data_IF_558048106330
#
_entry.id   IF_558048106330
#
_cell.length_a   1.000
_cell.length_b   1.000
_cell.length_c   1.000
_cell.angle_alpha   90.00
_cell.angle_beta   90.00
_cell.angle_gamma   90.00
#
_symmetry.space_group_name_H-M   'P 1'
#
loop_
_entity.id
_entity.type
_entity.pdbx_description
1 polymer ?
#
# COMPACT_ATOMS: atom_id res chain seq x y z
N UNK A 1 14.76 29.69 -25.65
CA UNK A 1 13.58 30.45 -25.98
C UNK A 1 13.03 30.97 -24.78
N UNK A 2 12.69 29.53 -23.70
CA UNK A 2 11.60 29.60 -22.49
C UNK A 2 12.72 30.46 -21.08
N UNK A 3 13.52 30.03 -21.79
CA UNK A 3 14.30 30.48 -20.18
C UNK A 3 14.67 31.93 -20.60
N UNK A 4 14.54 33.12 -21.65
CA UNK A 4 14.54 34.28 -21.66
C UNK A 4 13.67 34.94 -21.92
N UNK A 5 12.00 34.64 -21.50
CA UNK A 5 10.94 35.00 -20.76
C UNK A 5 10.83 34.89 -19.86
N UNK A 6 10.20 36.00 -19.09
CA UNK A 6 9.90 35.99 -17.51
C UNK A 6 8.22 35.77 -17.39
N UNK A 7 7.79 35.70 -18.51
CA UNK A 7 6.03 35.93 -18.43
C UNK A 7 5.39 34.56 -18.74
N UNK A 8 6.57 33.91 -18.79
CA UNK A 8 6.41 32.08 -18.98
C UNK A 8 6.42 31.09 -18.32
N UNK A 9 5.65 30.62 -17.49
CA UNK A 9 5.36 29.44 -17.25
C UNK A 9 5.38 28.38 -17.97
N UNK A 10 6.56 27.19 -17.70
CA UNK A 10 6.51 25.86 -19.05
C UNK A 10 6.17 24.68 -17.57
N UNK A 11 5.20 24.29 -17.68
CA UNK A 11 4.87 22.75 -16.83
C UNK A 11 4.67 21.62 -18.11
N UNK A 12 5.77 20.75 -17.48
CA UNK A 12 5.87 19.39 -18.12
C UNK A 12 5.69 18.04 -17.35
N UNK A 13 4.76 17.54 -18.06
CA UNK A 13 3.34 16.50 -17.25
C UNK A 13 3.79 15.32 -17.66
N UNK A 14 4.16 14.27 -17.10
CA UNK A 14 4.38 12.90 -17.40
C UNK A 14 3.83 11.67 -16.78
N UNK A 15 3.25 10.55 -17.31
CA UNK A 15 2.69 9.54 -16.31
C UNK A 15 3.79 8.43 -16.52
N UNK A 16 4.77 8.54 -17.40
CA UNK A 16 6.07 7.85 -17.65
C UNK A 16 7.32 8.50 -16.93
N UNK A 17 7.03 8.24 -15.79
CA UNK A 17 8.58 8.86 -15.06
C UNK A 17 9.50 8.67 -15.38
N UNK A 18 10.32 7.10 -15.81
CA UNK A 18 11.27 6.93 -16.15
C UNK A 18 12.05 8.07 -17.58
N UNK A 19 10.90 8.34 -18.18
CA UNK A 19 11.15 9.40 -19.28
C UNK A 19 11.38 10.90 -18.87
N UNK A 20 11.18 11.78 -17.81
CA UNK A 20 11.25 12.62 -17.22
C UNK A 20 12.39 12.55 -16.16
N UNK A 21 12.69 11.52 -15.40
CA UNK A 21 13.86 11.38 -15.16
C UNK A 21 14.97 11.07 -15.62
N UNK A 22 14.94 10.71 -16.79
CA UNK A 22 16.10 9.98 -17.50
C UNK A 22 16.54 11.18 -18.63
N UNK A 23 15.19 12.09 -19.40
CA UNK A 23 15.19 12.63 -20.58
C UNK A 23 15.44 14.20 -19.80
N UNK A 24 14.69 14.65 -19.17
CA UNK A 24 14.84 16.13 -18.25
C UNK A 24 15.65 16.24 -17.09
N UNK A 25 15.93 15.56 -16.07
CA UNK A 25 16.94 15.46 -15.19
C UNK A 25 18.29 15.16 -15.31
N UNK A 26 18.58 13.80 -15.66
CA UNK A 26 19.90 12.98 -15.66
C UNK A 26 20.46 13.39 -17.13
N UNK A 27 19.66 14.01 -18.16
CA UNK A 27 20.35 14.33 -19.44
C UNK A 27 20.91 16.10 -19.55
N UNK A 28 22.35 15.78 -19.61
CA UNK A 28 23.16 17.06 -19.60
C UNK A 28 22.82 18.00 -21.00
N UNK A 29 21.23 17.70 -21.29
CA UNK A 29 20.48 18.51 -22.64
C UNK A 29 20.04 19.81 -22.14
N UNK A 30 19.55 20.76 -22.90
CA UNK A 30 18.87 22.06 -22.69
C UNK A 30 17.99 22.35 -21.82
N UNK A 31 17.57 21.42 -20.56
CA UNK A 31 16.69 21.38 -19.68
C UNK A 31 17.46 21.14 -18.50
N UNK A 32 18.70 20.65 -18.14
CA UNK A 32 19.95 20.13 -17.19
C UNK A 32 19.64 21.21 -16.40
N UNK A 33 19.56 21.96 -15.49
CA UNK A 33 19.61 22.58 -13.90
C UNK A 33 18.60 23.55 -14.40
N UNK A 34 17.54 23.57 -15.48
CA UNK A 34 16.87 24.35 -15.55
C UNK A 34 15.36 24.31 -15.15
N UNK A 35 15.11 22.88 -14.42
CA UNK A 35 13.86 22.59 -13.84
C UNK A 35 14.15 23.26 -12.22
N UNK A 36 13.25 24.49 -12.05
CA UNK A 36 13.12 24.83 -10.79
C UNK A 36 12.25 24.17 -9.71
N UNK A 37 10.87 23.35 -10.40
CA UNK A 37 10.33 22.89 -9.47
C UNK A 37 10.02 21.08 -9.43
N UNK A 38 10.31 20.71 -9.12
CA UNK A 38 9.60 18.85 -8.99
C UNK A 38 8.56 18.51 -8.36
N UNK A 39 7.18 17.89 -8.95
CA UNK A 39 6.31 17.94 -7.99
C UNK A 39 5.78 16.68 -8.62
N UNK A 40 5.90 15.20 -7.73
CA UNK A 40 5.69 13.65 -7.84
C UNK A 40 4.00 14.23 -7.19
N UNK A 41 3.03 13.58 -7.62
CA UNK A 41 1.76 13.56 -7.76
C UNK A 41 1.49 12.04 -7.38
N UNK A 42 1.10 11.47 -6.01
CA UNK A 42 0.80 10.41 -5.59
C UNK A 42 -0.38 9.82 -5.68
N UNK A 43 -1.21 8.90 -5.59
CA UNK A 43 -2.71 8.66 -5.60
C UNK A 43 -2.66 9.26 -4.08
N UNK A 44 -4.37 9.63 -4.78
CA UNK A 44 -5.02 10.04 -3.60
C UNK A 44 -5.18 9.46 -1.95
N UNK A 45 -5.26 10.21 -1.25
CA UNK A 45 -5.24 9.51 0.00
C UNK A 45 -6.69 9.08 0.39
N UNK A 46 -6.79 8.76 1.34
CA UNK A 46 -8.42 8.41 1.81
C UNK A 46 -9.67 9.76 1.70
N UNK A 47 -8.55 11.17 2.49
CA UNK A 47 -9.50 12.17 2.75
C UNK A 47 -9.47 13.05 0.92
N UNK A 48 -8.86 12.90 0.36
CA UNK A 48 -8.86 13.37 -1.23
C UNK A 48 -9.55 12.53 -1.83
N UNK A 49 -9.93 11.02 -1.92
CA UNK A 49 -10.91 10.28 -2.31
C UNK A 49 -12.21 10.78 -1.86
N UNK A 50 -12.42 11.09 -0.27
CA UNK A 50 -13.69 11.56 0.67
C UNK A 50 -14.66 12.62 -0.18
N UNK A 51 -13.35 13.43 -0.50
CA UNK A 51 -13.53 14.98 -1.12
C UNK A 51 -14.00 14.75 -2.63
N UNK A 52 -13.47 13.84 -3.34
CA UNK A 52 -13.30 13.42 -4.71
C UNK A 52 -14.77 12.91 -4.85
N UNK A 53 -15.16 11.91 -3.91
CA UNK A 53 -16.74 11.45 -4.31
C UNK A 53 -17.44 12.86 -4.08
N UNK A 54 -17.64 13.83 -2.95
CA UNK A 54 -18.59 14.51 -2.77
C UNK A 54 -18.77 15.53 -3.68
N UNK A 55 -17.36 15.85 -4.58
CA UNK A 55 -17.15 16.76 -5.45
C UNK A 55 -18.12 16.18 -6.54
N UNK A 56 -18.27 14.86 -6.84
CA UNK A 56 -19.29 14.03 -7.85
C UNK A 56 -20.64 13.47 -7.90
N UNK A 57 -20.84 13.44 -6.14
CA UNK A 57 -21.71 13.13 -5.90
C UNK A 57 -22.10 11.70 -5.65
N UNK A 58 -21.09 11.10 -5.67
CA UNK A 58 -21.57 9.60 -4.65
C UNK A 58 -21.17 9.82 -3.53
N UNK A 59 -22.13 9.29 -3.00
CA UNK A 59 -22.43 8.92 -1.42
C UNK A 59 -21.92 7.78 -0.85
N UNK A 60 -20.98 7.27 -0.70
CA UNK A 60 -20.11 6.42 0.05
C UNK A 60 -19.91 6.73 1.14
N UNK A 61 -20.34 5.46 2.56
CA UNK A 61 -19.58 5.51 3.86
C UNK A 61 -18.35 5.19 4.09
N UNK A 62 -17.76 5.54 4.81
CA UNK A 62 -15.88 5.30 5.07
C UNK A 62 -16.15 3.89 5.16
N UNK A 63 -16.43 2.75 5.15
CA UNK A 63 -16.18 1.87 5.41
C UNK A 63 -15.67 1.54 3.73
N UNK A 64 -16.98 1.77 2.95
CA UNK A 64 -16.92 1.21 1.29
C UNK A 64 -16.15 2.46 0.60
N UNK A 65 -15.23 3.38 1.18
CA UNK A 65 -14.77 4.25 0.56
C UNK A 65 -12.69 3.57 1.39
N UNK A 66 -13.00 3.14 1.87
CA UNK A 66 -11.77 2.42 2.62
C UNK A 66 -11.81 0.79 1.68
N UNK A 67 -12.71 0.03 1.15
CA UNK A 67 -13.18 -0.94 0.70
C UNK A 67 -12.76 -0.59 -1.11
N UNK A 68 -13.39 0.51 -1.79
CA UNK A 68 -13.09 1.24 -2.60
C UNK A 68 -11.41 1.93 -2.91
N UNK A 69 -11.21 2.25 -2.07
CA UNK A 69 -9.32 2.15 -1.87
C UNK A 69 -8.24 1.08 -2.09
N UNK A 70 -9.44 -0.39 -1.17
CA UNK A 70 -8.09 -1.16 -1.11
C UNK A 70 -8.43 -1.90 -2.82
N UNK A 71 -9.33 -1.51 -3.66
CA UNK A 71 -9.58 -2.75 -5.15
C UNK A 71 -9.00 -1.30 -6.11
N UNK A 72 -9.11 0.16 -5.94
CA UNK A 72 -8.71 1.15 -7.27
C UNK A 72 -7.62 1.79 -6.98
N UNK A 73 -7.28 1.98 -5.40
CA UNK A 73 -5.81 2.60 -4.59
C UNK A 73 -6.89 4.46 -4.76
N UNK A 74 -6.24 5.08 -4.75
CA UNK A 74 -6.24 6.65 -5.20
C UNK A 74 -5.93 6.98 -6.50
N UNK A 75 -6.23 6.54 -6.97
CA UNK A 75 -6.13 6.85 -8.85
C UNK A 75 -7.19 7.31 -9.02
N UNK A 76 -7.54 8.67 -9.28
CA UNK A 76 -8.22 9.53 -9.81
C UNK A 76 -9.47 8.80 -11.06
N UNK A 77 -8.42 8.38 -12.17
CA UNK A 77 -9.21 7.73 -13.21
C UNK A 77 -9.86 6.68 -12.93
N UNK A 78 -9.71 5.91 -12.29
CA UNK A 78 -10.73 4.79 -11.93
C UNK A 78 -11.72 5.20 -10.98
N UNK A 79 -11.31 5.94 -10.14
CA UNK A 79 -12.32 6.52 -9.36
C UNK A 79 -13.34 7.48 -9.58
N UNK A 80 -13.20 7.77 -10.84
CA UNK A 80 -14.08 8.59 -11.83
C UNK A 80 -15.28 7.65 -12.74
N UNK A 81 -14.89 6.68 -12.92
CA UNK A 81 -15.54 4.98 -13.39
C UNK A 81 -16.71 5.23 -12.51
N UNK A 82 -16.77 4.92 -11.05
CA UNK A 82 -17.95 5.08 -10.49
C UNK A 82 -18.81 5.25 -10.58
N UNK A 83 -20.23 4.71 -10.77
CA UNK A 83 -21.81 5.51 -10.77
C UNK A 83 -22.30 5.32 -9.90
N UNK A 84 -22.69 6.62 -9.54
CA UNK A 84 -23.22 7.33 -7.99
C UNK A 84 -24.63 6.48 -7.86
N UNK A 85 -25.31 5.65 -9.21
CA UNK A 85 -26.44 5.55 -8.95
C UNK A 85 -26.45 3.94 -8.28
N UNK A 86 -25.46 3.23 -8.32
CA UNK A 86 -25.25 2.02 -7.81
C UNK A 86 -23.89 1.85 -6.65
N UNK A 87 -24.65 0.72 -5.86
CA UNK A 87 -23.48 0.35 -4.91
C UNK A 87 -22.00 -0.08 -5.24
N UNK A 88 -21.09 0.05 -4.27
CA UNK A 88 -19.92 -0.75 -4.34
C UNK A 88 -19.51 -1.83 -5.39
N UNK A 89 -19.84 -2.81 -4.37
CA UNK A 89 -20.13 -3.68 -5.35
C UNK A 89 -20.68 -4.30 -6.41
N UNK A 90 -21.55 -3.37 -6.96
CA UNK A 90 -22.10 -3.35 -8.32
C UNK A 90 -21.52 -2.56 -9.27
N UNK A 91 -20.51 -1.51 -8.45
CA UNK A 91 -19.60 -1.00 -9.69
C UNK A 91 -18.13 -1.78 -9.81
N UNK A 92 -18.00 -2.38 -8.30
CA UNK A 92 -16.42 -3.17 -8.51
C UNK A 92 -17.24 -4.33 -10.06
N UNK A 93 -18.41 -5.06 -9.62
CA UNK A 93 -18.92 -6.15 -10.54
C UNK A 93 -19.23 -5.78 -12.11
N UNK A 94 -19.11 -4.56 -12.35
CA UNK A 94 -19.13 -4.10 -13.41
C UNK A 94 -18.03 -3.52 -14.20
N UNK A 95 -17.04 -2.68 -13.50
CA UNK A 95 -15.69 -2.40 -13.81
C UNK A 95 -14.95 -3.33 -14.33
N UNK A 96 -14.57 -4.76 -13.49
CA UNK A 96 -13.68 -5.34 -13.29
C UNK A 96 -14.32 -7.01 -13.25
N UNK A 97 -15.60 -7.53 -13.39
CA UNK A 97 -15.80 -9.05 -13.52
C UNK A 97 -16.77 -8.67 -14.32
N UNK A 98 -17.11 -7.78 -15.10
CA UNK A 98 -18.07 -8.02 -16.27
C UNK A 98 -17.46 -7.89 -17.55
N UNK A 99 -17.49 -9.04 -18.64
CA UNK A 99 -17.02 -9.19 -19.72
C UNK A 99 -15.99 -7.70 -20.40
N UNK A 100 -17.58 -7.01 -20.49
CA UNK A 100 -16.58 -5.29 -20.99
C UNK A 100 -16.33 -4.65 -20.24
N UNK A 101 -16.18 -4.80 -18.55
CA UNK A 101 -16.32 -4.26 -17.70
C UNK A 101 -14.73 -3.36 -18.13
N UNK A 102 -14.71 -2.18 -17.85
CA UNK A 102 -13.37 -0.62 -18.41
C UNK A 102 -12.00 -1.40 -17.86
N UNK A 103 -12.09 -1.72 -16.60
CA UNK A 103 -10.76 -2.24 -16.01
C UNK A 103 -10.77 -3.92 -16.13
N UNK A 104 -11.03 -4.57 -16.82
CA UNK A 104 -10.92 -5.92 -16.79
C UNK A 104 -9.79 -6.19 -17.86
N UNK A 105 -9.31 -5.93 -18.52
CA UNK A 105 -8.34 -5.70 -19.71
C UNK A 105 -7.26 -4.81 -18.92
N UNK A 106 -7.30 -3.66 -18.26
CA UNK A 106 -6.64 -2.87 -17.52
C UNK A 106 -5.12 -2.99 -16.84
N UNK A 107 -5.08 -4.11 -16.94
CA UNK A 107 -3.73 -4.46 -16.20
C UNK A 107 -2.62 -4.43 -16.72
N UNK A 108 -3.12 -4.87 -18.45
CA UNK A 108 -1.95 -5.16 -18.92
C UNK A 108 -1.14 -3.79 -19.97
N UNK A 109 -2.68 -2.68 -20.21
CA UNK A 109 -3.01 -1.56 -20.33
C UNK A 109 -1.88 -0.55 -19.72
N UNK A 110 -1.62 -0.74 -18.44
CA UNK A 110 -1.33 0.49 -17.30
C UNK A 110 0.13 0.18 -17.75
N UNK A 111 0.83 -1.08 -18.09
CA UNK A 111 2.12 -1.27 -18.02
C UNK A 111 2.97 -1.28 -19.07
N UNK A 112 2.29 -1.07 -20.02
CA UNK A 112 1.95 -0.98 -21.38
C UNK A 112 2.28 1.24 -22.06
N UNK A 113 1.50 1.53 -20.76
CA UNK A 113 1.09 2.98 -21.40
C UNK A 113 2.22 3.69 -20.62
N UNK A 114 2.60 2.74 -19.30
CA UNK A 114 3.66 3.37 -18.55
C UNK A 114 5.16 3.33 -18.81
N UNK A 115 5.66 2.29 -19.31
CA UNK A 115 6.93 1.33 -19.47
C UNK A 115 6.80 1.19 -21.25
N UNK A 116 8.21 1.74 -21.54
CA UNK A 116 8.65 1.21 -22.74
C UNK A 116 8.76 -0.25 -23.23
N UNK A 117 8.94 -0.97 -22.20
CA UNK A 117 9.31 -2.35 -22.46
C UNK A 117 8.76 -3.11 -20.96
N UNK A 118 7.33 -3.24 -20.78
CA UNK A 118 7.23 -3.68 -20.10
C UNK A 118 7.29 -4.85 -19.29
N UNK A 119 7.52 -5.54 -20.32
CA UNK A 119 7.63 -6.89 -19.57
C UNK A 119 8.69 -7.85 -18.48
N UNK A 120 9.76 -6.86 -17.94
CA UNK A 120 10.53 -7.09 -16.88
C UNK A 120 9.77 -6.57 -16.12
N UNK A 121 9.00 -5.66 -16.45
CA UNK A 121 8.68 -4.35 -14.90
C UNK A 121 7.25 -5.55 -14.60
N UNK A 122 6.19 -6.40 -15.75
CA UNK A 122 5.81 -7.33 -15.19
C UNK A 122 6.36 -8.49 -14.88
N UNK A 123 7.17 -8.90 -14.99
CA UNK A 123 8.07 -10.26 -14.94
C UNK A 123 8.06 -10.00 -13.02
N UNK A 124 8.93 -8.81 -12.73
CA UNK A 124 9.06 -8.54 -11.64
C UNK A 124 7.61 -8.28 -10.77
N UNK A 125 7.17 -7.36 -10.79
CA UNK A 125 5.48 -7.45 -10.08
C UNK A 125 5.11 -8.93 -9.90
N UNK A 126 4.81 -9.67 -11.06
CA UNK A 126 4.41 -10.73 -11.05
C UNK A 126 5.37 -11.41 -9.70
N UNK A 127 6.66 -11.63 -9.57
CA UNK A 127 7.16 -12.25 -8.84
C UNK A 127 6.86 -11.64 -7.71
N UNK A 128 7.00 -10.41 -7.29
CA UNK A 128 6.78 -10.19 -6.11
C UNK A 128 5.18 -10.13 -5.18
N UNK A 129 4.16 -10.12 -6.28
CA UNK A 129 2.72 -10.18 -6.11
C UNK A 129 2.74 -11.74 -5.23
N UNK A 130 3.52 -13.10 -5.37
CA UNK A 130 3.83 -13.87 -4.80
C UNK A 130 3.92 -14.16 -3.53
N UNK A 131 4.35 -13.02 -2.90
CA UNK A 131 4.64 -12.74 -1.38
C UNK A 131 4.18 -11.48 -0.57
N UNK A 132 3.41 -11.65 0.17
CA UNK A 132 2.87 -10.63 0.60
C UNK A 132 3.41 -9.48 1.19
N UNK A 133 4.63 -9.94 1.60
CA UNK A 133 5.81 -8.96 2.82
C UNK A 133 6.60 -8.69 1.94
N UNK A 134 6.98 -9.04 0.35
CA UNK A 134 7.57 -8.06 -0.68
C UNK A 134 9.08 -9.92 -0.23
N UNK A 135 9.89 -9.02 -1.72
CA UNK A 135 10.86 -9.65 -1.67
C UNK A 135 12.45 -9.18 -1.84
N UNK A 136 13.78 -10.19 -1.33
CA UNK A 136 14.94 -9.27 -1.57
C UNK A 136 15.10 -9.36 -2.96
N UNK A 137 16.02 -8.30 -3.63
CA UNK A 137 16.55 -8.15 -4.12
C UNK A 137 16.82 -9.52 -5.36
N UNK A 138 17.82 -10.63 -4.12
CA UNK A 138 18.14 -11.80 -4.75
C UNK A 138 17.15 -13.09 -5.16
N UNK A 139 16.35 -12.70 -4.33
CA UNK A 139 15.23 -13.62 -4.62
C UNK A 139 14.39 -13.41 -5.84
N UNK A 140 13.94 -11.41 -6.26
CA UNK A 140 13.07 -11.65 -7.53
C UNK A 140 14.62 -11.98 -9.02
N UNK A 141 15.65 -11.79 -8.36
CA UNK A 141 16.56 -12.42 -9.76
C UNK A 141 16.39 -13.92 -9.84
N UNK A 142 16.87 -14.48 -9.03
CA UNK A 142 16.26 -16.18 -9.35
C UNK A 142 14.77 -16.46 -9.74
N UNK A 143 13.72 -15.77 -9.17
CA UNK A 143 12.46 -16.36 -9.69
C UNK A 143 12.36 -15.84 -11.20
N UNK A 144 12.58 -14.24 -11.63
CA UNK A 144 12.32 -14.19 -12.82
C UNK A 144 13.45 -14.36 -13.73
N UNK A 145 14.75 -14.77 -13.43
CA UNK A 145 15.95 -14.81 -13.91
C UNK A 145 16.23 -13.91 -14.93
N UNK A 146 16.18 -12.79 -14.54
CA UNK A 146 16.74 -11.57 -14.91
C UNK A 146 18.51 -10.93 -14.70
N UNK A 147 19.14 -10.25 -15.04
CA UNK A 147 20.28 -10.56 -15.08
C UNK A 147 20.56 -9.15 -13.39
N UNK A 148 21.08 -9.83 -12.95
CA UNK A 148 21.92 -8.77 -11.66
C UNK A 148 23.05 -7.63 -12.35
N UNK A 149 22.11 -6.45 -13.02
CA UNK A 149 22.96 -5.63 -13.98
C UNK A 149 22.15 -4.46 -13.06
N UNK A 150 22.68 -3.14 -14.20
CA UNK A 150 21.96 -1.90 -13.73
C UNK A 150 20.59 -1.66 -14.81
N UNK A 151 20.69 -2.63 -15.73
CA UNK A 151 19.02 -2.35 -16.47
C UNK A 151 17.95 -3.17 -15.35
N UNK A 152 18.39 -4.13 -14.24
CA UNK A 152 17.46 -4.73 -13.41
C UNK A 152 17.47 -3.38 -12.41
N UNK A 153 18.34 -3.20 -11.79
CA UNK A 153 18.16 -2.15 -11.16
C UNK A 153 17.23 -0.77 -11.69
N UNK A 154 17.39 -0.44 -12.72
CA UNK A 154 16.45 0.93 -13.35
C UNK A 154 15.13 0.29 -13.49
N UNK A 155 14.79 -0.94 -13.55
CA UNK A 155 13.26 -1.25 -13.58
C UNK A 155 13.23 -1.32 -12.27
N UNK A 156 13.83 -1.68 -11.45
CA UNK A 156 12.78 -1.73 -9.73
C UNK A 156 13.01 -0.49 -9.42
N UNK A 157 13.73 0.32 -9.82
CA UNK A 157 13.58 2.14 -9.63
C UNK A 157 12.26 2.46 -10.45
N UNK A 158 12.12 1.87 -11.48
CA UNK A 158 10.91 3.17 -12.36
C UNK A 158 9.82 2.33 -11.74
N UNK A 159 9.47 1.28 -11.51
CA UNK A 159 8.57 0.73 -10.56
C UNK A 159 8.15 1.63 -9.49
N UNK A 160 9.08 1.59 -8.58
CA UNK A 160 9.28 2.44 -7.05
C UNK A 160 8.70 4.07 -7.54
N UNK A 161 9.21 4.46 -8.33
CA UNK A 161 9.28 5.73 -8.64
C UNK A 161 7.85 6.00 -8.97
N UNK A 162 6.95 4.96 -9.84
CA UNK A 162 5.18 4.93 -9.81
C UNK A 162 4.73 4.46 -9.29
N UNK A 163 5.19 4.41 -7.94
CA UNK A 163 4.31 4.14 -7.00
C UNK A 163 3.66 2.48 -6.84
N UNK A 164 4.16 1.76 -7.65
CA UNK A 164 3.88 -0.13 -7.55
C UNK A 164 4.03 -0.18 -6.48
N UNK A 165 5.72 -0.64 -6.60
CA UNK A 165 6.56 -0.99 -5.28
C UNK A 165 7.03 0.29 -4.03
N UNK A 166 7.22 -0.76 -2.87
CA UNK A 166 7.97 0.12 -1.98
C UNK A 166 9.07 -0.91 -1.49
N UNK A 167 10.01 0.11 -1.20
CA UNK A 167 11.46 -0.45 -0.93
C UNK A 167 11.13 0.17 0.87
N UNK A 168 11.65 -1.08 1.65
CA UNK A 168 11.30 -0.72 3.07
C UNK A 168 12.85 -1.97 3.83
N UNK A 169 12.87 -1.80 5.14
CA UNK A 169 14.32 -2.78 5.64
C UNK A 169 13.47 -3.09 7.01
N UNK A 170 13.20 -4.64 7.15
CA UNK A 170 12.36 -4.59 8.52
C UNK A 170 13.21 -4.13 9.09
N UNK A 171 12.33 -4.61 10.54
CA UNK A 171 13.26 -3.58 11.47
C UNK A 171 14.28 -4.58 11.59
N UNK A 172 15.42 -4.08 12.83
CA UNK A 172 16.29 -5.22 13.02
C UNK A 172 17.45 -5.84 12.02
N UNK A 173 17.17 -5.69 10.61
CA UNK A 173 17.33 -6.11 9.82
C UNK A 173 18.91 -5.17 9.01
N UNK A 174 20.09 -5.58 7.94
CA UNK A 174 20.59 -4.50 7.47
C UNK A 174 19.87 -3.84 5.91
N UNK A 175 20.83 -3.13 5.47
CA UNK A 175 20.28 -2.16 4.09
C UNK A 175 20.37 -3.06 3.39
N UNK A 176 21.16 -4.01 3.04
CA UNK A 176 21.70 -5.00 1.94
C UNK A 176 20.02 -5.93 1.90
N UNK A 177 19.87 -6.33 2.98
CA UNK A 177 18.70 -7.49 3.14
C UNK A 177 17.15 -6.67 2.98
N UNK A 178 17.16 -5.29 2.21
CA UNK A 178 15.63 -4.82 2.08
C UNK A 178 14.70 -5.28 1.12
N UNK A 179 13.86 -5.07 1.31
CA UNK A 179 12.69 -6.20 0.64
C UNK A 179 11.90 -5.12 -0.48
N UNK A 180 11.57 -5.90 -1.75
CA UNK A 180 10.32 -4.91 -2.47
C UNK A 180 9.07 -5.59 -2.38
N UNK A 181 8.53 -4.44 -1.60
CA UNK A 181 6.74 -5.19 -1.80
C UNK A 181 5.92 -4.67 -2.66
N UNK A 182 4.57 -4.91 -3.05
CA UNK A 182 3.81 -4.63 -4.01
C UNK A 182 3.04 -3.68 -3.61
N UNK A 183 2.78 -2.80 -3.61
CA UNK A 183 1.85 -1.51 -3.00
C UNK A 183 0.33 -0.90 -4.04
N UNK A 184 0.47 -1.30 -5.35
CA UNK A 184 -0.34 -0.63 -5.84
C UNK A 184 -1.75 -1.30 -5.86
N UNK A 185 -3.06 -0.91 -5.07
CA UNK A 185 -3.95 -1.33 -4.77
C UNK A 185 -4.78 -2.42 -6.18
N UNK A 186 -4.91 -1.78 -7.61
CA UNK A 186 -5.32 -2.12 -8.32
C UNK A 186 -4.70 -3.61 -8.88
N UNK A 187 -3.06 -3.38 -8.89
CA UNK A 187 -2.08 -4.47 -9.24
C UNK A 187 -2.73 -6.04 -7.87
N UNK A 188 -2.65 -5.48 -6.79
CA UNK A 188 -3.28 -6.33 -6.04
C UNK A 188 -4.45 -7.13 -6.04
N UNK A 189 -5.06 -6.56 -6.07
CA UNK A 189 -6.32 -6.96 -6.71
C UNK A 189 -6.54 -8.19 -7.70
N UNK A 190 -5.52 -7.16 -9.01
CA UNK A 190 -5.63 -8.29 -10.04
C UNK A 190 -4.92 -9.33 -9.67
N UNK A 191 -4.03 -9.37 -9.39
CA UNK A 191 -3.07 -10.66 -9.03
C UNK A 191 -4.14 -11.53 -8.16
N UNK A 192 -4.84 -11.62 -6.79
CA UNK A 192 -5.84 -11.33 -6.14
C UNK A 192 -6.95 -12.69 -6.79
N UNK A 193 -7.72 -12.11 -7.60
CA UNK A 193 -9.20 -11.84 -8.61
C UNK A 193 -8.97 -12.45 -9.69
N UNK A 194 -7.99 -11.55 -10.23
CA UNK A 194 -8.98 -11.30 -11.82
C UNK A 194 -7.64 -12.53 -12.84
N UNK A 195 -6.64 -12.37 -12.38
CA UNK A 195 -5.18 -12.94 -13.10
C UNK A 195 -5.78 -14.18 -13.93
N UNK A 196 -6.15 -15.58 -13.19
CA UNK A 196 -6.36 -16.73 -13.37
C UNK A 196 -7.68 -16.73 -14.05
N UNK A 197 -8.05 -15.63 -14.73
CA UNK A 197 -9.37 -16.06 -15.74
C UNK A 197 -11.05 -16.87 -14.90
N UNK A 198 -10.39 -16.99 -13.76
CA UNK A 198 -11.20 -18.47 -13.60
C UNK A 198 -13.03 -18.01 -13.00
N UNK A 199 -12.62 -16.49 -12.70
CA UNK A 199 -13.91 -15.77 -12.78
C UNK A 199 -14.92 -15.70 -13.59
N UNK A 200 -16.00 -16.67 -14.35
CA UNK A 200 -16.99 -16.38 -15.56
C UNK A 200 -18.37 -15.99 -14.27
N UNK A 201 -18.08 -15.24 -13.18
CA UNK A 201 -19.27 -14.41 -12.93
C UNK A 201 -19.08 -13.00 -12.53
N UNK A 202 -19.76 -13.11 -13.57
CA UNK A 202 -19.54 -11.10 -13.55
C UNK A 202 -20.29 -10.20 -12.44
N UNK A 203 -21.37 -11.25 -11.88
CA UNK A 203 -21.41 -10.86 -10.78
C UNK A 203 -20.65 -11.31 -9.05
N UNK A 204 -19.28 -11.61 -9.64
CA UNK A 204 -18.03 -12.02 -8.65
C UNK A 204 -18.31 -11.63 -7.21
N UNK A 205 -18.19 -10.14 -7.26
CA UNK A 205 -17.74 -9.37 -6.10
C UNK A 205 -19.70 -9.35 -4.66
N UNK A 206 -20.19 -9.31 -5.64
CA UNK A 206 -21.83 -9.53 -4.83
C UNK A 206 -22.16 -10.79 -4.18
N UNK A 207 -21.88 -11.94 -4.98
CA UNK A 207 -21.99 -13.25 -4.61
C UNK A 207 -20.95 -13.84 -3.34
N UNK A 208 -19.82 -13.35 -3.51
CA UNK A 208 -19.05 -13.98 -2.44
C UNK A 208 -18.89 -12.32 -1.00
N UNK A 209 -19.47 -11.32 -0.95
CA UNK A 209 -19.46 -10.88 0.05
C UNK A 209 -19.68 -11.58 1.34
N UNK A 210 -18.44 -11.03 2.22
CA UNK A 210 -18.02 -12.01 3.57
C UNK A 210 -17.60 -13.30 3.36
N UNK A 211 -17.29 -14.25 2.25
CA UNK A 211 -16.19 -15.02 1.79
C UNK A 211 -15.20 -15.25 2.99
N UNK A 212 -14.64 -16.47 3.42
CA UNK A 212 -13.57 -16.15 3.51
C UNK A 212 -12.29 -15.88 2.90
N UNK A 213 -12.48 -15.67 1.64
CA UNK A 213 -11.28 -15.80 0.89
C UNK A 213 -11.42 -13.75 0.40
N UNK A 214 -12.81 -13.56 0.43
CA UNK A 214 -12.38 -11.45 0.55
C UNK A 214 -12.43 -11.06 1.93
N UNK A 215 -12.50 -12.20 2.93
CA UNK A 215 -11.90 -11.46 4.25
C UNK A 215 -10.48 -11.75 4.51
N UNK A 216 -9.84 -12.98 4.25
CA UNK A 216 -8.38 -12.82 4.06
C UNK A 216 -7.74 -11.59 3.40
N UNK A 217 -7.83 -11.43 2.25
CA UNK A 217 -7.64 -10.66 0.83
C UNK A 217 -7.55 -9.33 1.36
N UNK A 218 -8.80 -9.10 2.34
CA UNK A 218 -9.47 -7.66 2.90
C UNK A 218 -8.42 -6.97 3.58
N UNK A 219 -7.91 -8.21 4.72
CA UNK A 219 -7.09 -8.12 5.72
C UNK A 219 -5.51 -7.38 5.17
N UNK A 220 -5.29 -8.29 4.18
CA UNK A 220 -3.90 -7.61 3.99
C UNK A 220 -3.90 -6.39 3.04
N UNK A 221 -5.28 -6.39 2.25
CA UNK A 221 -5.55 -5.34 1.27
C UNK A 221 -5.14 -3.63 2.50
N UNK A 222 -6.05 -3.90 3.89
CA UNK A 222 -6.09 -2.89 4.75
C UNK A 222 -5.18 -2.82 5.12
N UNK A 223 -4.12 -3.73 5.68
CA UNK A 223 -2.62 -3.42 5.50
C UNK A 223 -2.21 -2.90 4.92
N UNK A 224 -1.84 -2.70 3.79
CA UNK A 224 -1.36 -2.10 2.62
C UNK A 224 -2.32 -0.13 2.85
N UNK A 225 -3.21 -0.42 3.00
CA UNK A 225 -4.28 1.26 3.29
C UNK A 225 -3.52 1.77 4.50
N UNK A 226 -3.51 1.31 5.84
CA UNK A 226 -2.56 1.87 6.66
C UNK A 226 -1.37 2.40 6.19
N UNK A 227 -0.34 1.42 5.86
CA UNK A 227 0.77 1.48 5.30
C UNK A 227 1.08 2.70 4.65
N UNK A 228 -0.08 2.97 3.37
CA UNK A 228 -0.23 4.15 2.81
C UNK A 228 -0.24 5.57 3.11
N UNK A 229 -1.39 5.27 4.60
CA UNK A 229 -1.46 6.36 5.32
C UNK A 229 -0.56 6.72 6.60
N UNK A 230 0.22 6.66 6.76
CA UNK A 230 1.41 6.43 7.86
C UNK A 230 1.48 7.84 8.69
N UNK A 231 1.39 9.03 7.32
CA UNK A 231 1.51 10.34 8.16
C UNK A 231 -0.28 10.34 8.61
N UNK A 232 -1.10 10.34 8.36
CA UNK A 232 -2.39 10.16 9.35
C UNK A 232 -2.01 9.57 10.45
N UNK A 233 -1.86 7.88 10.73
CA UNK A 233 -1.61 7.47 11.81
C UNK A 233 -0.13 8.00 12.72
N UNK A 234 0.36 8.80 12.08
CA UNK A 234 1.89 9.50 13.27
C UNK A 234 0.75 11.12 13.79
N UNK A 235 -0.35 11.56 12.84
CA UNK A 235 -1.16 12.42 13.12
C UNK A 235 -1.72 11.98 14.14
N UNK A 236 -2.90 10.98 13.83
CA UNK A 236 -3.78 10.69 14.80
C UNK A 236 -3.20 10.05 16.41
N UNK A 237 -2.03 9.56 16.17
CA UNK A 237 -1.11 9.40 17.67
C UNK A 237 -0.40 10.73 18.16
N UNK A 238 -0.62 11.87 17.91
CA UNK A 238 -0.33 12.98 17.77
C UNK A 238 1.52 13.27 18.23
N UNK A 239 1.83 12.58 17.37
CA UNK A 239 3.49 12.00 16.87
C UNK A 239 4.24 12.47 15.75
N UNK A 240 3.31 13.73 15.19
CA UNK A 240 3.86 13.91 13.73
C UNK A 240 5.36 15.11 13.89
N UNK A 241 5.77 15.58 15.29
CA UNK A 241 6.66 16.25 15.38
C UNK A 241 8.25 15.52 15.67
N UNK A 242 7.78 14.07 16.05
CA UNK A 242 8.65 13.20 16.58
C UNK A 242 9.06 12.37 15.20
N UNK A 243 10.69 12.11 15.29
CA UNK A 243 11.22 11.72 14.15
C UNK A 243 10.69 9.75 14.58
N UNK A 244 10.42 9.31 13.31
CA UNK A 244 9.68 7.85 13.36
C UNK A 244 10.56 7.42 12.34
N UNK A 245 11.18 6.26 12.55
CA UNK A 245 11.35 5.06 11.65
C UNK A 245 10.50 3.49 11.60
N UNK A 246 9.87 3.70 10.24
CA UNK A 246 8.64 2.81 9.92
C UNK A 246 9.00 1.40 9.13
N UNK A 247 8.99 0.15 9.92
CA UNK A 247 9.19 -0.62 9.34
C UNK A 247 8.18 -2.37 9.57
N UNK A 248 8.39 -3.32 9.22
CA UNK A 248 7.60 -4.16 9.68
C UNK A 248 8.53 -5.56 10.41
N UNK A 249 8.46 -5.91 11.21
CA UNK A 249 8.96 -7.07 11.69
C UNK A 249 8.60 -8.63 11.50
N UNK A 250 9.86 -9.63 11.67
CA UNK A 250 9.52 -10.91 11.37
C UNK A 250 10.80 -11.75 12.32
N UNK A 251 10.23 -12.23 13.14
CA UNK A 251 11.25 -13.25 13.96
C UNK A 251 11.98 -14.17 12.99
N UNK A 252 13.13 -14.13 13.61
CA UNK A 252 14.23 -15.03 12.85
C UNK A 252 14.18 -16.56 13.26
N UNK A 253 13.24 -16.75 14.89
CA UNK A 253 13.01 -17.97 15.05
C UNK A 253 12.66 -19.20 14.21
N UNK A 254 12.50 -20.25 13.53
CA UNK A 254 12.32 -20.87 12.98
C UNK A 254 10.93 -21.79 13.52
N UNK A 255 10.86 -21.89 14.82
CA UNK A 255 9.39 -22.68 15.02
C UNK A 255 8.79 -21.87 15.67
N UNK A 256 9.35 -20.68 15.95
CA UNK A 256 8.31 -19.73 16.36
C UNK A 256 7.57 -18.32 15.65
N UNK A 257 7.27 -18.45 14.53
CA UNK A 257 7.48 -17.15 13.58
C UNK A 257 6.25 -16.70 13.91
N UNK A 258 7.04 -15.30 15.07
CA UNK A 258 5.82 -14.20 15.00
C UNK A 258 6.46 -13.15 14.14
N UNK A 259 5.08 -12.18 13.92
CA UNK A 259 5.29 -11.11 12.96
C UNK A 259 4.69 -9.95 13.80
N UNK A 260 5.31 -8.66 13.29
CA UNK A 260 4.24 -7.73 13.80
C UNK A 260 4.13 -6.47 12.18
N UNK A 261 2.93 -6.35 11.97
CA UNK A 261 2.02 -5.96 10.98
C UNK A 261 3.24 -4.26 10.37
N UNK A 262 3.22 -3.56 11.44
CA UNK A 262 3.50 -2.49 11.73
C UNK A 262 4.34 -1.90 12.78
N UNK A 263 6.06 -1.92 12.76
CA UNK A 263 6.79 -1.00 13.73
C UNK A 263 6.71 0.64 13.57
N UNK A 264 6.66 1.43 14.64
CA UNK A 264 6.66 2.78 14.43
C UNK A 264 8.15 3.03 15.81
N UNK A 265 9.19 2.86 15.06
CA UNK A 265 10.62 2.79 16.26
C UNK A 265 10.70 4.75 16.25
N UNK A 266 10.84 5.17 17.58
CA UNK A 266 10.38 6.82 17.32
C UNK A 266 11.59 7.08 18.28
N UNK A 267 11.97 8.50 18.15
CA UNK A 267 13.11 8.56 18.78
C UNK A 267 12.75 9.55 20.10
N UNK A 268 11.65 9.29 20.73
CA UNK A 268 11.57 9.25 22.14
C UNK A 268 11.81 8.61 22.82
N UNK A 269 12.41 7.17 22.50
CA UNK A 269 12.33 6.41 23.50
C UNK A 269 11.02 5.32 23.48
N UNK A 270 10.59 5.14 22.61
CA UNK A 270 9.13 4.23 22.31
C UNK A 270 9.32 3.69 20.92
N UNK A 271 8.59 2.56 21.55
CA UNK A 271 8.31 1.72 19.97
C UNK A 271 6.89 1.19 19.92
N UNK A 272 6.12 1.52 19.20
CA UNK A 272 4.81 1.26 18.70
C UNK A 272 4.88 -0.27 17.77
N UNK A 273 4.43 -1.18 19.03
CA UNK A 273 3.61 -2.67 17.92
C UNK A 273 1.99 -2.83 17.14
N UNK A 274 2.38 -2.35 16.33
CA UNK A 274 1.05 -2.55 15.75
C UNK A 274 0.62 -3.17 14.61
N UNK A 275 -0.82 -4.17 15.30
CA UNK A 275 -1.60 -5.06 14.55
C UNK A 275 -2.65 -4.20 14.22
N UNK A 276 -3.01 -4.50 12.54
CA UNK A 276 -4.01 -3.99 11.95
C UNK A 276 -4.89 -5.35 11.60
N UNK A 277 -6.37 -4.69 12.09
CA UNK A 277 -7.31 -5.88 11.51
C UNK A 277 -8.76 -4.88 10.99
N UNK A 278 -8.99 -5.52 9.89
CA UNK A 278 -9.78 -4.95 8.96
C UNK A 278 -11.25 -6.20 9.50
N UNK A 279 -12.58 -5.64 10.13
CA UNK A 279 -13.47 -6.17 10.92
C UNK A 279 -14.80 -5.26 9.84
N UNK A 280 -15.99 -6.21 10.26
CA UNK A 280 -17.20 -5.28 9.63
C UNK A 280 -17.84 -5.30 11.21
N UNK A 281 -17.22 -4.77 12.02
CA UNK A 281 -17.66 -4.42 13.20
C UNK A 281 -16.90 -4.32 14.48
N UNK A 282 -16.70 -3.64 15.32
CA UNK A 282 -15.36 -3.13 16.66
C UNK A 282 -14.71 -4.65 17.14
N UNK A 283 -13.99 -4.61 16.90
CA UNK A 283 -12.73 -5.78 17.03
C UNK A 283 -12.96 -6.42 18.78
N UNK A 284 -13.24 -7.82 18.75
CA UNK A 284 -13.30 -8.28 20.07
C UNK A 284 -11.69 -9.19 20.14
N UNK A 285 -11.25 -8.91 21.43
CA UNK A 285 -9.63 -9.16 21.51
C UNK A 285 -10.04 -10.06 22.66
N UNK A 286 -10.01 -11.79 22.44
CA UNK A 286 -10.28 -12.59 23.19
C UNK A 286 -8.89 -13.24 24.22
N UNK A 287 -8.99 -13.74 25.22
CA UNK A 287 -8.18 -14.26 25.92
C UNK A 287 -6.76 -14.56 25.18
N UNK A 288 -7.01 -15.78 24.30
CA UNK A 288 -5.55 -16.28 23.37
C UNK A 288 -4.99 -15.19 22.55
N UNK A 289 -5.71 -14.65 21.62
CA UNK A 289 -5.35 -13.02 20.98
C UNK A 289 -4.44 -12.23 21.92
N UNK A 290 -4.86 -11.98 23.10
CA UNK A 290 -4.10 -11.59 24.06
C UNK A 290 -2.96 -11.67 24.17
N UNK A 291 -2.66 -13.07 24.90
CA UNK A 291 -1.88 -14.02 24.85
C UNK A 291 -0.85 -13.64 24.21
N UNK A 292 -1.09 -14.37 22.30
CA UNK A 292 -0.52 -14.03 21.38
C UNK A 292 0.05 -12.65 21.17
N UNK A 293 -0.61 -11.62 21.30
CA UNK A 293 0.43 -10.43 21.13
C UNK A 293 1.23 -9.99 21.88
N UNK A 294 1.47 -10.27 23.62
CA UNK A 294 2.33 -10.10 24.31
C UNK A 294 3.48 -11.40 23.88
N UNK A 295 3.11 -12.42 24.09
CA UNK A 295 4.18 -12.97 23.14
C UNK A 295 4.77 -13.09 21.80
N UNK A 296 4.22 -11.80 21.12
CA UNK A 296 4.21 -11.17 19.98
C UNK A 296 5.48 -10.19 20.41
N UNK A 297 5.30 -9.32 21.51
CA UNK A 297 6.03 -8.01 22.26
C UNK A 297 7.02 -8.88 22.87
N UNK A 298 7.30 -9.86 23.83
CA UNK A 298 7.93 -10.26 23.98
C UNK A 298 9.25 -11.01 22.83
N UNK A 299 9.20 -11.34 22.22
CA UNK A 299 9.99 -12.04 21.38
C UNK A 299 10.23 -11.58 20.40
N UNK A 300 9.78 -9.93 20.51
CA UNK A 300 10.43 -8.32 19.47
C UNK A 300 11.59 -8.42 20.14
N UNK A 301 11.42 -7.88 21.95
CA UNK A 301 12.11 -6.95 22.62
C UNK A 301 13.52 -8.24 22.77
N UNK A 302 12.84 -9.59 23.36
CA UNK A 302 14.35 -10.99 23.51
C UNK A 302 15.16 -10.95 22.25
N UNK A 303 14.61 -10.68 20.81
CA UNK A 303 15.52 -10.55 19.80
C UNK A 303 16.05 -9.72 19.23
N UNK A 304 15.41 -8.53 19.36
CA UNK A 304 15.94 -7.28 18.74
C UNK A 304 16.62 -6.52 20.01
N UNK A 305 16.75 -6.96 21.60
CA UNK A 305 17.03 -6.39 22.42
C UNK A 305 17.59 -5.06 22.58
N UNK A 306 16.39 -4.19 21.96
CA UNK A 306 15.89 -2.74 22.23
C UNK A 306 15.89 -2.32 23.78
N UNK A 307 16.46 -1.05 24.29
CA UNK A 307 16.04 -0.80 25.18
C UNK A 307 15.08 0.43 25.62
N UNK A 308 14.62 0.76 24.46
CA UNK A 308 12.80 1.34 24.41
C UNK A 308 11.57 0.28 24.64
N UNK A 309 10.62 1.55 25.18
CA UNK A 309 9.22 0.92 25.57
C UNK A 309 8.65 0.39 24.40
N UNK A 310 8.33 -0.33 24.92
CA UNK A 310 7.52 -1.75 23.69
C UNK A 310 6.22 -1.12 24.10
N UNK A 311 5.08 -0.85 23.44
CA UNK A 311 3.87 -0.96 23.41
C UNK A 311 3.20 -0.68 22.34
N UNK A 312 1.76 -2.07 22.74
CA UNK A 312 1.09 -2.29 21.76
C UNK A 312 0.04 -1.69 21.33
N UNK A 313 -0.15 -1.65 20.18
CA UNK A 313 -1.24 -0.66 19.28
C UNK A 313 -1.94 -1.51 18.55
N UNK A 314 -3.57 -1.15 18.20
CA UNK A 314 -3.96 -1.73 16.74
C UNK A 314 -4.50 -0.07 16.12
N UNK A 315 -4.42 -1.16 14.93
CA UNK A 315 -5.01 -0.38 14.10
C UNK A 315 -6.51 -1.13 13.69
N UNK A 316 -7.64 -0.79 13.65
CA UNK A 316 -9.10 -1.69 13.40
C UNK A 316 -10.36 -0.79 12.45
N UNK A 317 -11.06 -1.16 11.70
CA UNK A 317 -12.19 -0.46 11.06
C UNK A 317 -13.04 0.18 11.66
N UNK A 318 -13.71 -0.31 12.73
CA UNK A 318 -14.55 -0.05 13.81
C UNK A 318 -14.44 0.66 15.52
N UNK A 319 -12.61 -0.01 15.76
CA UNK A 319 -12.54 0.06 17.27
C UNK A 319 -12.29 -1.41 17.64
N UNK A 320 -12.35 -1.17 18.75
CA UNK A 320 -12.09 -1.98 19.70
C UNK A 320 -13.63 -2.32 20.59
N UNK A 321 -14.20 -3.79 20.67
CA UNK A 321 -14.88 -4.01 21.48
C UNK A 321 -14.60 -4.05 22.89
N UNK A 322 -15.34 -3.37 23.72
CA UNK A 322 -15.29 -3.59 25.50
C UNK A 322 -14.85 -4.74 25.88
N UNK A 323 -13.97 -4.88 26.03
CA UNK A 323 -13.55 -6.33 27.24
C UNK A 323 -12.46 -6.42 28.49
N UNK A 324 -12.53 -7.27 29.36
CA UNK A 324 -11.07 -7.50 29.75
C UNK A 324 -9.87 -7.51 29.62
N UNK A 325 -10.13 -7.85 27.79
CA UNK A 325 -8.67 -8.01 27.44
C UNK A 325 -7.61 -7.07 26.69
N UNK A 326 -9.01 -5.60 26.63
CA UNK A 326 -8.23 -4.60 25.48
C UNK A 326 -7.34 -3.54 26.84
N UNK A 327 -7.02 -4.30 28.14
CA UNK A 327 -6.14 -3.25 29.07
C UNK A 327 -4.74 -3.18 28.55
N UNK A 328 -3.92 -4.62 27.33
CA UNK A 328 -2.81 -4.71 26.91
C UNK A 328 -2.76 -3.58 26.12
N UNK A 329 -3.79 -2.93 25.51
CA UNK A 329 -3.56 -2.06 24.41
C UNK A 329 -3.49 -0.26 24.88
N UNK A 330 -2.33 0.29 24.58
CA UNK A 330 -1.83 1.04 25.09
C UNK A 330 -2.39 2.24 23.65
N UNK A 331 -2.17 1.93 23.06
CA UNK A 331 -3.35 2.98 21.95
C UNK A 331 -4.09 2.32 20.83
N UNK A 332 -5.36 2.63 20.40
CA UNK A 332 -5.85 2.05 19.12
C UNK A 332 -6.48 3.39 18.38
N UNK A 333 -6.26 2.89 17.06
CA UNK A 333 -6.77 3.62 15.97
C UNK A 333 -7.90 2.89 15.63
N UNK A 334 -9.05 3.73 14.74
CA UNK A 334 -9.85 3.12 14.16
C UNK A 334 -9.72 3.80 12.50
N UNK A 335 -10.58 3.13 11.41
CA UNK A 335 -10.48 3.38 10.49
C UNK A 335 -10.62 4.97 9.78
N UNK A 336 -11.25 5.70 10.46
CA UNK A 336 -11.84 7.09 10.36
C UNK A 336 -10.31 8.55 10.99
N UNK A 337 -9.37 7.78 11.70
CA UNK A 337 -8.57 8.63 12.22
C UNK A 337 -6.83 8.45 10.87
N UNK A 338 -7.49 7.60 9.32
CA UNK A 338 -6.77 7.70 8.17
C UNK A 338 -7.40 8.70 7.12
N UNK A 339 -9.31 9.72 7.62
CA UNK A 339 -9.11 10.25 6.87
C UNK A 339 -9.04 12.03 7.20
N UNK A 340 -7.70 11.87 8.27
CA UNK A 340 -7.07 13.22 8.84
C UNK A 340 -6.06 13.81 7.88
#
# INVERSE_FOLDING_TARGET
WASARKDILLICCSSATSWIVNKVFHNHGGLYGRVNRRIHLHPFTLQECERFYESRNILMNRYDQVVSYMVFGGVPYYLAMLDKGKSLPQNIDELLFAPDGQLHDEYKNLYQSMFRNAENHLAIVSAIATKSKGMTRNEILEQTGLPNAGSTTRVLEELEQSDFIRRYVAFGQKKRDELYQLTDAYTLFYYHFLKDGKNNDAMFWEHYLGSSKLLSWAGYAFEQVCLAHSEQIKQAMGISGIAVSQSGWMSKSKDNKAQIDLVLDRADNVINLCEIKFSSRPYAIDKQYAERMQSRQWQFEEETKTRKSCQLMMITTYGLQSNQYVGIIQKSLTMDDLFS
#
